data_IF_764770259356
#
_entry.id   IF_764770259356
#
_cell.length_a   1.000
_cell.length_b   1.000
_cell.length_c   1.000
_cell.angle_alpha   90.00
_cell.angle_beta   90.00
_cell.angle_gamma   90.00
#
_symmetry.space_group_name_H-M   'P 1'
#
loop_
_entity.id
_entity.type
_entity.pdbx_description
1 polymer ?
#
# COMPACT_ATOMS: atom_id res chain seq x y z
N UNK A 1 -10.39 14.28 -7.14
CA UNK A 1 -9.94 13.09 -7.31
C UNK A 1 -9.48 13.11 -8.70
N UNK A 2 -9.66 13.87 -9.25
CA UNK A 2 -8.98 13.80 -10.50
C UNK A 2 -7.50 13.95 -10.83
N UNK A 3 -6.46 15.04 -10.47
CA UNK A 3 -5.49 14.91 -10.07
C UNK A 3 -4.57 13.70 -9.42
N UNK A 4 -4.90 13.23 -8.58
CA UNK A 4 -4.85 11.90 -7.75
C UNK A 4 -5.02 10.69 -8.36
N UNK A 5 -5.57 10.48 -9.59
CA UNK A 5 -5.50 9.52 -10.49
C UNK A 5 -5.15 9.51 -12.00
N UNK A 6 -4.15 11.04 -11.73
CA UNK A 6 -3.42 10.69 -12.85
C UNK A 6 -1.71 11.34 -12.27
N UNK A 7 -2.06 11.96 -10.88
CA UNK A 7 -0.22 11.65 -10.81
C UNK A 7 0.27 10.97 -10.03
N UNK A 8 -0.41 9.96 -8.93
CA UNK A 8 0.13 8.92 -8.34
C UNK A 8 0.47 7.55 -9.07
N UNK A 9 -0.40 7.19 -9.98
CA UNK A 9 0.31 6.10 -10.69
C UNK A 9 1.40 6.41 -11.20
N UNK A 10 2.55 7.60 -11.49
CA UNK A 10 3.44 7.81 -11.92
C UNK A 10 4.30 7.76 -10.74
N UNK A 11 4.33 7.48 -10.13
CA UNK A 11 5.17 7.08 -8.88
C UNK A 11 5.60 6.11 -8.58
N UNK A 12 4.50 5.20 -9.30
CA UNK A 12 4.87 3.38 -8.72
C UNK A 12 6.08 3.71 -10.23
N UNK A 13 5.96 4.03 -11.35
CA UNK A 13 7.01 4.22 -12.16
C UNK A 13 8.19 4.66 -12.02
N UNK A 14 8.20 5.96 -11.25
CA UNK A 14 9.03 6.49 -10.62
C UNK A 14 10.13 5.74 -9.90
N UNK A 15 9.22 5.57 -9.01
CA UNK A 15 9.95 4.30 -7.94
C UNK A 15 10.89 3.06 -8.53
N UNK A 16 10.93 2.53 -9.22
CA UNK A 16 10.90 1.09 -10.51
C UNK A 16 12.02 2.03 -11.16
N UNK A 17 12.13 3.39 -11.95
CA UNK A 17 13.37 3.81 -12.25
C UNK A 17 14.32 4.26 -11.48
N UNK A 18 14.21 4.91 -9.97
CA UNK A 18 14.86 4.96 -9.29
C UNK A 18 15.40 4.01 -8.37
N UNK A 19 15.06 2.92 -8.54
CA UNK A 19 15.62 2.04 -7.68
C UNK A 19 15.08 0.48 -8.68
N UNK A 20 16.46 0.68 -9.72
CA UNK A 20 16.29 -0.07 -10.41
C UNK A 20 17.28 -1.50 -10.29
N UNK A 21 17.88 -1.43 -9.32
CA UNK A 21 18.41 -2.62 -8.73
C UNK A 21 18.03 -3.40 -7.81
N UNK A 22 17.84 -4.73 -7.53
CA UNK A 22 16.88 -5.79 -6.72
C UNK A 22 17.31 -5.04 -5.22
N UNK A 23 18.01 -5.07 -4.89
CA UNK A 23 18.49 -4.55 -3.44
C UNK A 23 18.02 -3.12 -3.19
N UNK A 24 18.34 -1.90 -4.18
CA UNK A 24 17.68 -1.15 -3.81
C UNK A 24 16.09 -0.67 -3.99
N UNK A 25 15.39 -1.60 -5.03
CA UNK A 25 14.26 -1.71 -4.86
C UNK A 25 13.41 -2.12 -3.82
N UNK A 26 14.62 -3.20 -2.92
CA UNK A 26 13.65 -4.06 -1.59
C UNK A 26 14.18 -2.88 -0.18
N UNK A 27 14.99 -2.13 -0.32
CA UNK A 27 14.87 -0.85 0.48
C UNK A 27 14.55 0.56 0.62
N UNK A 28 14.40 0.50 -0.79
CA UNK A 28 14.04 2.02 -1.39
C UNK A 28 12.30 2.59 -0.63
N UNK A 29 12.28 4.02 -0.44
CA UNK A 29 11.17 4.27 -0.27
C UNK A 29 10.73 5.80 -1.00
N UNK A 30 9.87 5.83 -1.44
CA UNK A 30 9.57 7.56 -2.41
C UNK A 30 8.97 7.95 -1.24
N UNK A 31 8.59 9.38 -1.22
CA UNK A 31 7.80 10.11 -0.53
C UNK A 31 7.32 11.32 -1.64
N UNK A 32 5.75 11.37 -1.82
CA UNK A 32 5.43 12.25 -2.69
C UNK A 32 4.31 13.12 -1.61
N UNK A 33 5.32 14.08 -1.81
CA UNK A 33 4.51 15.46 -0.44
C UNK A 33 3.50 16.08 -1.24
N UNK A 34 2.32 16.57 -0.72
CA UNK A 34 1.30 17.55 -1.38
C UNK A 34 1.30 18.58 -0.63
N UNK A 35 2.26 19.81 -0.59
CA UNK A 35 2.24 20.66 0.37
C UNK A 35 0.70 21.79 -0.21
N UNK A 36 -0.01 21.87 -1.13
CA UNK A 36 -0.81 22.95 -1.49
C UNK A 36 -1.96 22.05 -1.83
N UNK A 37 -2.15 21.05 -1.19
CA UNK A 37 -3.70 20.21 -1.07
C UNK A 37 -4.16 20.97 0.35
N UNK A 38 -4.71 21.76 0.18
CA UNK A 38 -5.89 22.17 1.61
C UNK A 38 -6.28 21.40 2.15
N UNK A 39 -5.85 21.46 3.56
CA UNK A 39 -6.09 20.55 4.93
C UNK A 39 -7.55 19.80 4.76
N UNK A 40 -8.63 21.02 4.13
CA UNK A 40 -10.15 20.39 4.10
C UNK A 40 -10.28 19.16 3.27
N UNK A 41 -9.47 19.28 2.42
CA UNK A 41 -9.37 18.18 0.99
C UNK A 41 -8.14 17.31 1.08
N UNK A 42 -7.61 17.30 1.99
CA UNK A 42 -6.91 16.55 2.13
C UNK A 42 -6.98 14.39 2.46
N UNK A 43 -7.85 14.64 3.33
CA UNK A 43 -8.65 13.26 3.10
C UNK A 43 -9.22 12.54 1.92
N UNK A 44 -9.91 13.61 1.66
CA UNK A 44 -10.83 13.03 0.01
C UNK A 44 -9.81 12.54 -0.68
N UNK A 45 -8.70 13.18 -0.86
CA UNK A 45 -7.42 13.14 -1.93
C UNK A 45 -6.53 11.76 -1.52
N UNK A 46 -5.77 12.12 -0.26
CA UNK A 46 -5.31 10.82 0.18
C UNK A 46 -6.04 9.45 0.12
N UNK A 47 -6.82 9.07 0.62
CA UNK A 47 -7.58 8.19 1.07
C UNK A 47 -8.50 8.16 -0.15
N UNK A 48 -9.16 8.58 -0.77
CA UNK A 48 -9.67 8.30 -1.99
C UNK A 48 -8.65 8.06 -3.22
N UNK A 49 -7.60 8.48 -3.28
CA UNK A 49 -6.44 8.21 -4.32
C UNK A 49 -5.88 6.63 -3.67
N UNK A 50 -5.64 6.32 -2.19
CA UNK A 50 -5.51 5.03 -1.81
C UNK A 50 -6.35 4.01 -2.08
N UNK A 51 -7.58 4.34 -1.95
CA UNK A 51 -8.85 3.29 -1.84
C UNK A 51 -8.94 2.64 -3.73
N UNK A 52 -8.31 3.99 -4.65
CA UNK A 52 -8.77 3.55 -5.89
C UNK A 52 -7.24 2.88 -6.76
N UNK A 53 -5.96 2.98 -6.01
CA UNK A 53 -5.16 2.92 -6.68
C UNK A 53 -3.99 2.23 -5.66
N UNK A 54 -4.39 1.60 -4.85
CA UNK A 54 -3.59 0.36 -4.06
C UNK A 54 -3.30 -0.95 -4.73
N UNK A 55 -4.60 -1.27 -5.19
CA UNK A 55 -4.56 -2.26 -5.63
C UNK A 55 -3.70 -2.55 -7.31
N UNK A 56 -3.49 -1.51 -7.82
CA UNK A 56 -2.24 -1.64 -9.11
C UNK A 56 -0.89 -1.01 -8.11
N UNK A 57 -0.67 -0.35 -7.39
CA UNK A 57 1.10 -1.00 -6.62
C UNK A 57 0.98 -1.86 -6.19
N UNK A 58 0.02 -2.83 -5.60
CA UNK A 58 0.33 -4.63 -5.12
C UNK A 58 0.54 -4.97 -6.24
N UNK A 59 -0.16 -5.02 -7.25
CA UNK A 59 0.11 -5.62 -8.68
C UNK A 59 1.47 -5.80 -9.00
N UNK A 60 2.09 -4.64 -8.64
CA UNK A 60 3.29 -3.98 -9.05
C UNK A 60 4.90 -4.58 -8.11
N UNK A 61 4.01 -4.87 -6.91
CA UNK A 61 5.07 -5.25 -5.76
C UNK A 61 5.17 -4.37 -4.77
N UNK A 62 4.49 -3.21 -4.89
CA UNK A 62 4.70 -2.34 -4.05
C UNK A 62 3.60 -2.00 -3.14
N UNK A 63 3.81 -1.47 -2.19
CA UNK A 63 3.19 -0.91 -1.06
C UNK A 63 2.77 0.98 -1.28
N UNK A 64 1.61 1.19 -0.80
CA UNK A 64 1.25 2.85 -1.11
C UNK A 64 0.62 2.73 -0.01
N UNK A 65 1.26 3.67 0.95
CA UNK A 65 0.76 4.21 2.09
C UNK A 65 0.10 5.66 2.51
N UNK A 66 -1.08 5.81 2.63
CA UNK A 66 -2.08 7.38 3.06
C UNK A 66 -1.27 8.44 4.25
N UNK A 67 -1.27 9.27 3.92
CA UNK A 67 -1.01 9.88 4.95
C UNK A 67 -1.15 11.25 4.76
N UNK A 68 -2.17 11.52 5.87
CA UNK A 68 -2.38 13.04 6.05
C UNK A 68 -3.16 13.52 7.62
N UNK A 69 -3.02 14.79 7.94
CA UNK A 69 -3.15 15.62 9.23
C UNK A 69 -4.44 14.39 10.10
N UNK A 70 -5.59 14.63 9.44
CA UNK A 70 -6.66 14.23 9.95
C UNK A 70 -6.96 12.40 10.03
N UNK A 71 -5.98 11.63 9.31
CA UNK A 71 -5.82 10.46 10.01
C UNK A 71 -5.88 9.51 10.89
N UNK A 72 -7.25 8.76 10.69
CA UNK A 72 -7.14 8.01 12.10
C UNK A 72 -6.81 6.52 11.97
N UNK A 73 -6.21 6.14 11.00
CA UNK A 73 -5.60 4.56 11.22
C UNK A 73 -4.35 4.51 11.84
N UNK A 74 -5.04 3.47 13.22
CA UNK A 74 -4.23 3.31 13.91
C UNK A 74 -2.87 2.24 13.77
N UNK A 75 -2.45 2.09 14.75
CA UNK A 75 -1.02 0.69 14.55
C UNK A 75 -1.87 -0.62 14.59
N UNK A 76 -1.38 -1.27 13.67
CA UNK A 76 -1.92 -2.64 14.24
C UNK A 76 -1.42 -3.15 15.67
N UNK A 77 -0.69 -2.64 16.19
CA UNK A 77 -0.67 -2.99 17.43
C UNK A 77 -0.82 -1.89 18.49
N UNK A 78 -1.14 -1.05 18.71
CA UNK A 78 -1.77 -0.07 19.40
C UNK A 78 -2.88 0.96 18.36
N UNK A 79 -4.16 0.74 18.33
CA UNK A 79 -5.26 1.18 17.43
C UNK A 79 -5.41 2.40 17.87
N UNK A 80 -4.64 3.22 19.31
CA UNK A 80 -4.42 4.52 19.81
C UNK A 80 -3.99 5.37 18.86
N UNK A 81 -2.60 4.63 18.62
CA UNK A 81 -1.55 5.48 17.73
C UNK A 81 -1.96 5.54 16.48
N UNK A 82 -2.07 6.84 15.75
CA UNK A 82 -2.42 7.40 14.63
C UNK A 82 -1.27 7.34 13.62
N UNK A 83 -0.89 6.31 13.37
CA UNK A 83 0.68 6.09 12.43
C UNK A 83 0.44 6.54 11.39
N UNK A 84 -0.65 6.89 10.82
CA UNK A 84 -0.85 7.95 9.37
C UNK A 84 -0.82 9.13 9.38
N UNK A 85 -0.78 9.61 10.26
CA UNK A 85 -0.66 11.39 11.02
C UNK A 85 0.50 11.79 10.23
N UNK A 86 0.00 13.03 9.42
CA UNK A 86 1.05 13.62 9.04
C UNK A 86 0.58 15.24 8.92
N UNK A 87 1.62 16.09 9.33
CA UNK A 87 1.38 17.50 9.44
C UNK A 87 1.13 18.04 7.33
N UNK A 88 2.07 17.40 6.60
CA UNK A 88 1.45 17.27 5.15
C UNK A 88 1.01 15.57 4.30
N UNK A 89 0.52 16.46 3.44
CA UNK A 89 -0.61 15.17 2.85
C UNK A 89 0.80 14.40 1.88
N UNK A 90 0.60 13.69 2.10
CA UNK A 90 1.65 12.41 1.32
C UNK A 90 0.65 10.96 0.72
N UNK A 91 1.67 10.01 -0.41
CA UNK A 91 1.62 9.28 -0.55
C UNK A 91 3.19 8.49 -0.45
N UNK A 92 3.19 7.55 0.30
CA UNK A 92 4.37 6.47 0.50
C UNK A 92 4.39 5.22 -0.34
N UNK A 93 5.73 5.26 -0.96
CA UNK A 93 5.72 4.19 -1.69
C UNK A 93 6.66 3.60 -1.32
N UNK A 94 6.52 2.05 -1.06
CA UNK A 94 8.30 1.07 -0.60
C UNK A 94 7.61 -0.42 -1.66
N UNK A 95 8.57 -1.40 -1.62
CA UNK A 95 8.66 -2.64 -1.98
C UNK A 95 7.74 -3.24 -1.04
N UNK A 96 6.61 -4.26 -1.25
CA UNK A 96 5.86 -5.44 -0.49
C UNK A 96 7.17 -5.98 0.51
N UNK A 97 6.43 -6.25 2.09
CA UNK A 97 7.23 -7.17 2.97
C UNK A 97 6.25 -8.25 3.25
N UNK A 98 7.06 -9.12 3.77
CA UNK A 98 5.94 -10.22 4.38
C UNK A 98 5.39 -9.94 5.44
N UNK A 99 5.66 -8.44 6.18
CA UNK A 99 4.43 -7.96 6.91
C UNK A 99 3.11 -7.02 6.47
N UNK A 100 3.39 -6.64 5.53
CA UNK A 100 1.87 -5.95 4.79
C UNK A 100 0.97 -7.31 4.89
N UNK A 101 0.98 -8.47 5.06
CA UNK A 101 0.02 -9.49 5.06
C UNK A 101 -1.32 -8.74 5.82
N UNK A 102 -0.77 -7.84 7.13
CA UNK A 102 -1.55 -7.68 8.20
C UNK A 102 -2.42 -6.22 7.57
N UNK A 103 -1.74 -5.80 6.18
CA UNK A 103 -2.79 -4.94 5.85
C UNK A 103 -4.11 -5.22 4.49
N UNK A 104 -3.04 -6.59 3.64
CA UNK A 104 -3.48 -7.16 2.64
C UNK A 104 -4.68 -7.91 3.17
N UNK A 105 -4.50 -8.86 4.19
CA UNK A 105 -5.49 -9.97 4.43
C UNK A 105 -6.70 -9.13 5.41
N UNK A 106 -7.31 -8.22 5.02
CA UNK A 106 -8.85 -7.68 5.34
C UNK A 106 -9.69 -7.76 4.81
N UNK A 107 -11.22 -8.05 5.23
CA UNK A 107 -12.36 -8.21 4.68
C UNK A 107 -12.52 -6.76 3.46
N UNK A 108 -13.07 -7.40 2.17
CA UNK A 108 -13.00 -6.49 1.33
C UNK A 108 -13.08 -7.05 -0.01
N UNK A 109 -13.88 -6.26 -1.37
CA UNK A 109 -14.04 -6.56 -2.81
C UNK A 109 -12.80 -7.48 -3.31
N UNK A 110 -11.63 -6.42 -2.95
CA UNK A 110 -10.04 -6.78 -3.71
C UNK A 110 -9.07 -7.71 -2.46
N UNK A 111 -9.53 -8.29 -1.89
CA UNK A 111 -9.15 -9.13 -0.87
C UNK A 111 -8.06 -10.04 -1.75
N UNK A 112 -9.42 -10.82 -2.67
CA UNK A 112 -8.59 -11.99 -3.03
C UNK A 112 -7.33 -12.15 -4.28
N UNK A 113 -7.67 -10.53 -4.77
CA UNK A 113 -6.24 -10.07 -5.69
C UNK A 113 -5.06 -9.85 -5.08
N UNK A 114 -5.41 -8.86 -3.79
CA UNK A 114 -4.38 -8.42 -3.10
C UNK A 114 -3.87 -9.39 -2.19
N UNK A 115 -4.30 -10.73 -1.75
CA UNK A 115 -3.74 -11.67 -1.48
C UNK A 115 -2.79 -12.61 -2.47
N UNK A 116 -3.25 -12.75 -3.85
CA UNK A 116 -3.04 -13.82 -5.07
C UNK A 116 -1.01 -12.40 -5.39
N UNK A 117 -1.43 -11.07 -5.35
CA UNK A 117 -0.15 -10.24 -5.85
C UNK A 117 0.58 -10.64 -4.50
N UNK A 118 0.42 -10.67 -3.47
CA UNK A 118 1.46 -10.67 -2.08
C UNK A 118 2.53 -12.12 -2.39
N UNK A 119 1.41 -13.13 -2.89
CA UNK A 119 2.16 -14.57 -2.78
C UNK A 119 2.72 -14.13 -3.99
N UNK A 120 2.56 -13.37 -4.81
CA UNK A 120 3.64 -13.43 -6.41
C UNK A 120 4.96 -12.83 -5.79
N UNK A 121 5.10 -12.17 -4.90
CA UNK A 121 5.78 -10.69 -5.06
C UNK A 121 6.57 -10.99 -3.86
N UNK A 122 6.17 -11.91 -2.58
CA UNK A 122 6.14 -11.99 -1.48
C UNK A 122 6.27 -13.49 -0.92
N UNK A 123 5.54 -14.44 -1.55
CA UNK A 123 5.60 -16.05 -1.36
C UNK A 123 6.81 -16.11 -1.36
N UNK A 124 8.18 -16.19 -2.34
CA UNK A 124 9.19 -16.54 -1.98
C UNK A 124 10.28 -16.24 -0.97
N UNK A 125 9.68 -15.26 -0.18
CA UNK A 125 10.37 -14.44 1.12
C UNK A 125 9.76 -14.86 2.26
N UNK A 126 8.18 -15.06 2.50
CA UNK A 126 7.30 -15.22 3.43
C UNK A 126 7.77 -17.03 3.89
N UNK A 127 7.80 -17.51 5.65
CA UNK A 127 7.55 -18.45 5.98
C UNK A 127 6.50 -19.63 5.40
N UNK A 128 6.41 -20.48 5.27
CA UNK A 128 5.94 -21.83 4.73
C UNK A 128 4.36 -21.71 5.22
N UNK A 129 4.63 -21.61 6.63
CA UNK A 129 3.07 -21.40 7.22
C UNK A 129 2.33 -20.36 7.10
N UNK A 130 2.78 -19.21 6.64
CA UNK A 130 2.23 -17.83 6.00
C UNK A 130 1.86 -18.51 4.66
N UNK A 131 2.62 -18.90 3.36
CA UNK A 131 2.20 -18.99 2.80
C UNK A 131 1.07 -19.95 2.27
N UNK A 132 1.04 -20.87 3.45
CA UNK A 132 0.43 -22.28 3.20
C UNK A 132 -1.44 -21.20 3.77
N UNK A 133 -1.44 -20.86 4.71
CA UNK A 133 -2.19 -19.79 5.31
C UNK A 133 -3.09 -19.31 3.91
N UNK A 134 -1.86 -18.05 3.26
CA UNK A 134 -2.74 -17.52 2.23
C UNK A 134 -3.70 -18.20 1.54
N UNK A 135 -2.61 -19.16 1.03
CA UNK A 135 -3.57 -20.25 0.10
C UNK A 135 -4.46 -20.67 0.20
N UNK A 136 -4.85 -21.37 1.58
CA UNK A 136 -5.92 -21.56 2.09
C UNK A 136 -7.48 -20.61 2.26
N UNK A 137 -7.13 -19.99 2.50
CA UNK A 137 -7.60 -18.50 2.05
C UNK A 137 -8.33 -18.34 0.93
N UNK A 138 -7.43 -18.00 -0.20
CA UNK A 138 -7.84 -17.74 -1.44
C UNK A 138 -8.35 -19.04 -1.94
N UNK A 139 -8.31 -20.53 -1.96
CA UNK A 139 -9.20 -21.59 -1.91
C UNK A 139 -10.41 -21.52 -1.25
N UNK A 140 -10.60 -20.98 -0.37
CA UNK A 140 -12.03 -20.96 0.56
C UNK A 140 -12.71 -19.81 -0.36
N UNK A 141 -12.00 -18.41 -1.21
CA UNK A 141 -13.05 -17.70 -1.82
C UNK A 141 -13.44 -18.14 -3.08
N UNK A 142 -13.00 -19.15 -3.79
CA UNK A 142 -13.12 -19.68 -5.32
C UNK A 142 -14.36 -20.76 -5.32
N UNK A 143 -15.29 -20.52 -4.42
CA UNK A 143 -16.36 -21.18 -3.97
C UNK A 143 -17.51 -19.65 -3.55
#
# INVERSE_FOLDING_TARGET
MHEASETVPALADLYSEVFDEAESFRRGALLAVFPDIDPAGASEFIDGGHALLRLDFVRRGLMLGEFHQASSVGSVHNPAFPVMRSPVPMFAVRALTVHDLLFLDRPGKQREELLGYYLKHVGGRAPAAVVDRVQRTLAAMGH
#
